data_IF_764195397538
#
_entry.id   IF_764195397538
#
_cell.length_a   1.000
_cell.length_b   1.000
_cell.length_c   1.000
_cell.angle_alpha   90.00
_cell.angle_beta   90.00
_cell.angle_gamma   90.00
#
_symmetry.space_group_name_H-M   'P 1'
#
loop_
_entity.id
_entity.type
_entity.pdbx_description
1 polymer ?
#
# COMPACT_ATOMS: atom_id res chain seq x y z
N UNK A 1 29.49 -21.19 -14.85
CA UNK A 1 29.99 -22.36 -14.43
C UNK A 1 29.94 -21.73 -12.40
N UNK A 2 28.99 -21.68 -11.62
CA UNK A 2 28.36 -21.28 -10.48
C UNK A 2 28.38 -22.84 -9.65
N UNK A 3 29.24 -22.60 -8.51
CA UNK A 3 29.96 -23.87 -7.64
C UNK A 3 28.84 -24.19 -6.90
N UNK A 4 28.93 -25.54 -6.91
CA UNK A 4 28.20 -26.56 -5.79
C UNK A 4 28.84 -26.14 -4.05
N UNK A 5 28.35 -25.97 -3.37
CA UNK A 5 28.56 -26.21 -1.91
C UNK A 5 27.58 -27.18 -1.23
N UNK A 6 28.08 -28.62 -0.97
CA UNK A 6 27.24 -29.29 -0.12
C UNK A 6 28.25 -29.13 1.20
N UNK A 7 27.28 -29.14 2.30
CA UNK A 7 28.16 -29.39 3.27
C UNK A 7 26.79 -30.19 4.05
N UNK A 8 27.34 -31.39 5.21
CA UNK A 8 26.87 -32.66 5.27
C UNK A 8 26.62 -32.30 6.98
N UNK A 9 25.57 -33.49 7.47
CA UNK A 9 26.00 -33.94 8.76
C UNK A 9 25.26 -33.10 9.57
N UNK A 10 24.35 -33.68 10.19
CA UNK A 10 23.56 -34.18 11.73
C UNK A 10 22.92 -33.51 12.75
N UNK A 11 22.04 -34.06 13.05
CA UNK A 11 21.33 -34.29 13.96
C UNK A 11 19.78 -33.39 14.42
N UNK A 12 18.74 -33.88 15.14
CA UNK A 12 17.39 -34.19 14.55
C UNK A 12 16.37 -33.46 15.56
N UNK A 13 15.50 -33.08 14.35
CA UNK A 13 14.16 -33.16 14.79
C UNK A 13 13.31 -32.04 16.20
N UNK A 14 12.34 -31.35 15.63
CA UNK A 14 11.56 -30.88 16.74
C UNK A 14 10.30 -31.19 16.01
N UNK A 15 9.63 -32.32 15.92
CA UNK A 15 7.94 -32.14 14.75
C UNK A 15 6.71 -31.25 15.49
N UNK A 16 6.50 -30.12 14.80
CA UNK A 16 5.11 -29.67 14.66
C UNK A 16 4.69 -29.70 13.35
N UNK A 17 3.62 -30.57 13.43
CA UNK A 17 3.06 -30.84 11.70
C UNK A 17 2.19 -29.62 11.84
N UNK A 18 2.37 -28.86 10.25
CA UNK A 18 1.07 -29.05 9.39
C UNK A 18 1.37 -28.70 8.09
N UNK A 19 1.49 -29.54 7.18
CA UNK A 19 1.82 -29.61 5.61
C UNK A 19 0.88 -28.93 5.25
N UNK A 20 1.32 -27.95 4.39
CA UNK A 20 0.30 -26.99 3.53
C UNK A 20 0.94 -27.15 1.99
N UNK A 21 0.25 -27.95 0.91
CA UNK A 21 0.82 -28.71 -0.05
C UNK A 21 1.51 -27.63 -0.99
N UNK A 22 2.79 -28.25 -1.40
CA UNK A 22 3.50 -27.18 -2.70
C UNK A 22 3.40 -27.35 -4.10
N UNK A 23 2.56 -26.73 -4.97
CA UNK A 23 1.98 -27.21 -6.18
C UNK A 23 3.13 -27.22 -7.10
N UNK A 24 3.68 -27.85 -7.32
CA UNK A 24 4.81 -28.02 -8.74
C UNK A 24 3.95 -27.62 -9.91
N UNK A 25 4.16 -26.60 -10.81
CA UNK A 25 4.38 -26.27 -12.00
C UNK A 25 4.48 -24.28 -12.28
N UNK A 26 5.39 -24.23 -12.23
CA UNK A 26 5.81 -23.98 -13.59
C UNK A 26 7.40 -24.05 -13.85
N UNK A 27 7.90 -24.22 -14.90
CA UNK A 27 9.46 -23.70 -15.36
C UNK A 27 9.68 -22.16 -15.85
N UNK A 28 11.03 -21.84 -15.33
CA UNK A 28 10.97 -20.39 -16.05
C UNK A 28 12.12 -20.00 -15.43
N UNK A 29 13.10 -20.17 -16.03
CA UNK A 29 14.54 -19.82 -15.97
C UNK A 29 14.69 -18.16 -16.68
N UNK A 30 15.31 -16.82 -15.12
CA UNK A 30 15.39 -16.10 -15.57
C UNK A 30 16.75 -15.66 -14.87
N UNK A 31 17.41 -14.81 -15.44
CA UNK A 31 18.79 -14.45 -14.70
C UNK A 31 18.72 -12.75 -14.77
N UNK A 32 19.31 -12.34 -13.75
CA UNK A 32 20.00 -10.64 -14.17
C UNK A 32 18.76 -9.41 -13.29
N UNK A 33 19.24 -8.27 -12.95
CA UNK A 33 19.55 -8.07 -11.61
C UNK A 33 18.94 -6.82 -10.61
N UNK A 34 19.72 -6.88 -9.46
CA UNK A 34 19.37 -5.23 -8.61
C UNK A 34 18.34 -4.34 -8.57
N UNK A 35 17.64 -4.88 -7.77
CA UNK A 35 16.93 -4.17 -6.61
C UNK A 35 16.28 -4.70 -5.86
N UNK A 36 16.64 -5.02 -4.61
CA UNK A 36 15.79 -5.62 -3.33
C UNK A 36 15.60 -4.60 -2.69
N UNK A 37 13.79 -4.63 -2.69
CA UNK A 37 12.89 -4.45 -1.35
C UNK A 37 12.14 -5.64 -1.51
N UNK A 38 12.77 -6.76 -0.69
CA UNK A 38 11.73 -7.75 0.26
C UNK A 38 10.82 -6.84 1.14
N UNK A 39 9.47 -7.07 1.28
CA UNK A 39 8.84 -7.43 2.29
C UNK A 39 7.39 -8.28 1.89
N UNK A 40 7.53 -9.60 1.99
CA UNK A 40 6.90 -10.45 2.26
C UNK A 40 5.72 -10.29 1.77
N UNK A 41 4.94 -11.51 1.25
CA UNK A 41 3.73 -11.32 1.25
C UNK A 41 2.77 -11.95 2.89
N UNK A 42 1.75 -10.94 3.07
CA UNK A 42 1.08 -11.84 4.52
C UNK A 42 -0.62 -11.58 3.87
N UNK A 43 -0.84 -12.46 3.49
CA UNK A 43 -2.53 -12.75 2.64
C UNK A 43 -2.83 -13.13 3.68
N UNK A 44 -4.33 -12.60 3.53
CA UNK A 44 -5.67 -13.00 3.91
C UNK A 44 -6.36 -11.56 3.72
N UNK A 45 -7.26 -11.79 2.58
CA UNK A 45 -8.29 -10.62 1.52
C UNK A 45 -7.61 -9.60 0.91
N UNK A 46 -7.93 -9.81 -0.42
CA UNK A 46 -6.92 -8.74 -1.57
C UNK A 46 -6.95 -7.57 -1.18
N UNK A 47 -6.66 -6.87 -0.02
CA UNK A 47 -5.92 -5.83 0.10
C UNK A 47 -4.35 -5.63 -0.43
N UNK A 48 -4.09 -5.16 -2.05
CA UNK A 48 -3.03 -4.74 -2.11
C UNK A 48 -2.29 -3.96 -1.55
N UNK A 49 -0.88 -3.75 -1.24
CA UNK A 49 -0.80 -2.17 -0.58
C UNK A 49 0.89 -2.15 -1.06
N UNK A 50 0.58 -1.17 -1.58
CA UNK A 50 2.30 -0.49 -1.70
C UNK A 50 2.64 0.32 -1.62
N UNK A 51 4.05 0.42 -0.83
CA UNK A 51 4.45 1.98 -0.63
C UNK A 51 4.60 3.03 -1.64
N UNK A 52 4.44 4.21 -1.81
CA UNK A 52 5.07 5.42 -2.90
C UNK A 52 5.34 6.09 -2.16
N UNK A 53 5.47 7.68 -2.87
CA UNK A 53 5.77 8.97 -2.64
C UNK A 53 4.92 10.17 -3.58
N UNK A 54 4.14 10.04 -3.75
CA UNK A 54 3.10 10.78 -4.73
C UNK A 54 2.26 12.07 -4.26
N UNK A 55 2.41 12.80 -4.93
CA UNK A 55 1.93 14.04 -5.04
C UNK A 55 0.46 14.34 -5.57
N UNK A 56 -0.50 14.58 -4.66
CA UNK A 56 -2.32 14.48 -5.08
C UNK A 56 -2.71 15.88 -5.24
N UNK A 57 -3.69 16.21 -5.72
CA UNK A 57 -4.81 17.22 -5.64
C UNK A 57 -6.30 16.75 -5.87
N UNK A 58 -6.79 17.10 -4.93
CA UNK A 58 -8.02 16.90 -4.94
C UNK A 58 -8.91 17.54 -6.11
N UNK A 59 -9.66 16.60 -6.91
CA UNK A 59 -10.20 17.14 -8.36
C UNK A 59 -11.30 17.75 -8.10
N UNK A 60 -12.46 18.06 -6.52
CA UNK A 60 -13.38 19.02 -6.41
C UNK A 60 -13.60 18.87 -4.53
N UNK A 61 -14.12 19.97 -4.53
CA UNK A 61 -14.65 20.42 -3.24
C UNK A 61 -15.71 19.43 -2.75
N UNK A 62 -15.85 17.94 -3.08
CA UNK A 62 -16.78 16.96 -2.81
C UNK A 62 -15.73 15.91 -2.50
N UNK A 63 -14.54 15.47 -2.37
CA UNK A 63 -13.08 14.91 -2.51
C UNK A 63 -12.89 14.39 -1.10
N UNK A 64 -13.71 13.43 -0.47
CA UNK A 64 -13.70 12.41 0.99
C UNK A 64 -12.05 12.31 1.65
N UNK A 65 -12.18 12.64 2.60
CA UNK A 65 -11.04 12.54 3.41
C UNK A 65 -11.64 11.49 4.71
N UNK A 66 -11.33 10.10 4.66
CA UNK A 66 -11.22 8.85 5.42
C UNK A 66 -10.53 8.75 6.90
N UNK A 67 -10.92 8.03 7.55
CA UNK A 67 -10.28 7.75 8.57
C UNK A 67 -9.12 6.17 8.51
N UNK A 68 -10.40 5.24 7.50
CA UNK A 68 -9.92 4.01 7.34
C UNK A 68 -9.98 4.17 5.49
N UNK A 69 -9.50 3.01 4.84
CA UNK A 69 -9.89 2.27 3.84
C UNK A 69 -11.26 1.75 3.44
N UNK A 70 -12.40 2.81 3.71
CA UNK A 70 -13.68 2.19 3.55
C UNK A 70 -14.30 3.82 3.12
N UNK A 71 -15.26 3.31 2.32
CA UNK A 71 -15.58 4.70 1.76
C UNK A 71 -16.75 5.46 2.23
N UNK A 72 -17.36 4.45 3.70
CA UNK A 72 -18.23 5.57 4.70
C UNK A 72 -17.71 5.48 5.57
N UNK A 73 -16.24 6.19 5.88
CA UNK A 73 -15.26 6.00 7.28
C UNK A 73 -15.06 7.52 7.24
N UNK A 74 -15.79 8.79 6.72
CA UNK A 74 -15.58 9.57 7.17
C UNK A 74 -14.94 10.10 8.11
N UNK A 75 -13.27 10.63 8.08
CA UNK A 75 -12.93 11.19 9.26
C UNK A 75 -13.79 12.18 10.18
N UNK A 76 -13.37 12.19 11.68
CA UNK A 76 -14.02 12.94 12.63
C UNK A 76 -14.27 14.66 11.75
N UNK A 77 -13.20 14.80 11.53
CA UNK A 77 -12.77 16.80 11.18
C UNK A 77 -13.33 17.00 10.19
N UNK A 78 -13.59 15.77 9.42
CA UNK A 78 -14.21 16.69 7.99
C UNK A 78 -15.65 15.92 7.79
N UNK A 79 -16.23 15.36 8.68
CA UNK A 79 -17.82 15.68 8.85
C UNK A 79 -18.82 16.92 8.90
N UNK A 80 -19.53 17.32 8.62
CA UNK A 80 -20.76 17.70 8.30
C UNK A 80 -20.23 19.00 7.39
N UNK A 81 -20.04 20.61 8.08
CA UNK A 81 -19.48 21.40 6.89
C UNK A 81 -18.53 21.41 6.59
N UNK A 82 -17.14 21.05 6.97
CA UNK A 82 -16.01 21.10 6.71
C UNK A 82 -16.11 20.26 5.10
N UNK A 83 -15.15 20.86 4.33
CA UNK A 83 -14.54 20.31 3.05
C UNK A 83 -13.10 20.82 2.63
N UNK A 84 -12.90 19.73 1.37
CA UNK A 84 -11.57 20.17 1.08
C UNK A 84 -11.43 21.31 0.13
N UNK A 85 -10.36 21.80 -0.20
CA UNK A 85 -10.24 23.05 -1.13
C UNK A 85 -9.53 22.23 -2.54
N UNK A 86 -9.94 22.79 -3.52
CA UNK A 86 -8.70 21.95 -4.51
C UNK A 86 -7.10 22.57 -4.12
N UNK A 87 -7.16 23.60 -3.21
CA UNK A 87 -5.75 24.11 -3.64
C UNK A 87 -4.68 22.94 -2.19
N UNK A 88 -5.58 21.81 -1.75
CA UNK A 88 -5.17 21.35 -0.63
C UNK A 88 -4.50 19.96 -1.32
N UNK A 89 -3.15 19.49 -0.52
CA UNK A 89 -2.17 18.46 -1.32
C UNK A 89 -2.05 17.55 -0.41
N UNK A 90 -1.93 15.68 -1.20
CA UNK A 90 -1.72 14.82 -0.09
C UNK A 90 -0.64 14.28 -1.07
N UNK A 91 0.56 14.37 0.33
CA UNK A 91 1.60 13.07 0.12
C UNK A 91 0.74 11.46 0.43
N UNK A 92 0.58 11.43 -0.66
CA UNK A 92 0.73 9.78 -0.85
C UNK A 92 1.94 8.97 -0.53
N UNK A 93 1.97 7.96 0.53
CA UNK A 93 2.67 7.35 1.18
C UNK A 93 2.37 5.66 0.81
N UNK A 94 1.28 4.85 0.47
CA UNK A 94 0.81 4.01 0.24
C UNK A 94 -0.22 3.98 -0.72
N UNK A 95 -0.28 3.28 -1.29
CA UNK A 95 -1.53 2.72 -2.17
C UNK A 95 -2.19 1.47 -1.60
N UNK A 96 -3.51 1.32 -1.10
CA UNK A 96 -4.21 0.53 -0.47
C UNK A 96 -5.14 -0.01 -1.66
N UNK A 97 -5.18 -0.97 -2.73
CA UNK A 97 -6.33 -1.85 -3.36
C UNK A 97 -6.99 -2.42 -2.89
N UNK A 98 -8.56 -2.28 -2.86
CA UNK A 98 -8.96 -3.44 -2.22
C UNK A 98 -9.72 -3.53 -3.51
N UNK A 99 -11.31 -4.74 -3.01
CA UNK A 99 -12.40 -5.55 -4.04
C UNK A 99 -13.19 -3.81 -4.69
N UNK A 100 -12.84 -2.99 -3.88
CA UNK A 100 -14.09 -2.14 -3.78
C UNK A 100 -13.58 -0.89 -4.93
N UNK A 101 -12.40 -0.49 -4.25
CA UNK A 101 -12.08 0.88 -4.78
C UNK A 101 -10.38 0.75 -4.09
N UNK A 102 -9.55 1.43 -4.73
CA UNK A 102 -8.14 2.05 -4.25
C UNK A 102 -8.04 3.25 -3.37
N UNK A 103 -7.49 3.17 -2.48
CA UNK A 103 -7.44 3.88 -1.71
C UNK A 103 -5.66 4.83 -1.89
N UNK A 104 -5.72 5.51 -1.37
CA UNK A 104 -4.25 6.55 -1.26
C UNK A 104 -4.20 7.16 0.46
N UNK A 105 -3.27 5.91 1.34
CA UNK A 105 -2.61 6.98 2.88
C UNK A 105 -1.58 7.99 2.02
N UNK A 106 -2.10 8.93 3.42
CA UNK A 106 -0.88 9.75 3.19
C UNK A 106 -1.21 10.92 3.97
N UNK A 107 -0.22 11.84 4.21
CA UNK A 107 -0.24 13.07 4.66
C UNK A 107 -1.12 14.27 3.74
N UNK A 108 -1.75 15.18 4.58
CA UNK A 108 -2.14 16.39 4.05
C UNK A 108 -1.93 17.30 4.83
N UNK A 109 -1.71 18.39 3.47
CA UNK A 109 -1.39 19.82 3.55
C UNK A 109 -2.39 20.90 3.28
N UNK A 110 -2.23 21.52 4.12
CA UNK A 110 -3.16 23.04 3.48
C UNK A 110 -2.23 23.56 2.61
N UNK A 111 -3.12 24.58 1.77
CA UNK A 111 -2.47 25.77 0.36
C UNK A 111 -1.83 26.63 0.87
N UNK A 112 -1.72 26.80 2.64
CA UNK A 112 -0.66 27.26 2.54
C UNK A 112 0.70 26.69 3.39
N UNK A 113 0.52 25.20 3.37
CA UNK A 113 2.30 24.80 3.36
C UNK A 113 1.82 23.95 4.49
N UNK A 114 0.52 23.90 5.51
CA UNK A 114 1.19 23.47 6.64
C UNK A 114 0.32 22.18 6.94
N UNK A 115 0.82 21.45 7.02
CA UNK A 115 0.33 19.57 7.98
C UNK A 115 -0.94 20.03 8.52
N UNK A 116 -1.74 19.71 8.38
CA UNK A 116 -3.17 18.90 8.93
C UNK A 116 -3.56 17.81 9.60
N UNK A 117 -3.88 16.87 8.79
CA UNK A 117 -3.55 15.75 8.97
C UNK A 117 -2.96 14.83 8.46
N UNK A 118 -2.21 13.97 9.37
CA UNK A 118 -0.85 13.01 9.05
C UNK A 118 -2.09 11.22 8.89
N UNK A 119 -0.99 10.41 8.39
CA UNK A 119 -1.85 9.15 7.59
C UNK A 119 -3.45 8.95 7.64
N UNK A 120 -4.25 9.96 7.28
CA UNK A 120 -5.53 9.89 6.35
C UNK A 120 -5.18 8.93 5.38
N UNK A 121 -6.43 8.30 4.95
CA UNK A 121 -7.26 7.45 3.75
C UNK A 121 -8.09 8.78 2.64
N UNK A 122 -7.94 8.50 1.32
CA UNK A 122 -8.73 8.88 0.63
C UNK A 122 -8.75 8.45 -0.64
N UNK A 123 -9.96 8.17 -2.01
CA UNK A 123 -10.51 7.66 -3.12
C UNK A 123 -9.36 8.11 -3.99
N UNK A 124 -8.50 7.16 -4.55
CA UNK A 124 -7.60 7.53 -5.66
C UNK A 124 -8.43 8.21 -6.81
N UNK A 125 -9.69 7.96 -6.96
CA UNK A 125 -10.56 8.35 -8.32
C UNK A 125 -11.08 9.52 -7.94
N UNK A 126 -11.34 10.14 -6.42
CA UNK A 126 -11.15 11.54 -6.61
C UNK A 126 -10.08 12.36 -6.40
N UNK A 127 -8.90 12.19 -6.77
CA UNK A 127 -7.55 12.70 -6.62
C UNK A 127 -6.91 12.74 -7.67
N UNK A 128 -6.45 13.42 -8.15
CA UNK A 128 -5.44 14.23 -9.51
C UNK A 128 -3.72 13.44 -8.93
N UNK A 129 -3.40 12.64 -9.26
CA UNK A 129 -1.67 12.27 -8.76
C UNK A 129 -1.06 12.22 -9.72
N UNK A 130 0.09 12.85 -9.87
CA UNK A 130 0.84 13.41 -10.48
C UNK A 130 2.08 12.34 -10.14
N UNK A 131 1.47 11.15 -10.81
CA UNK A 131 2.89 9.80 -11.12
C UNK A 131 4.04 10.52 -11.79
N UNK A 132 5.20 10.86 -10.89
CA UNK A 132 6.48 11.06 -11.38
C UNK A 132 7.08 9.85 -12.01
#
# INVERSE_FOLDING_TARGET
KCGMWVLNHGIPISLYSKAKKFDKNNNGYACEPDEATDISQQQRNIETSAKVNISCAPKSNQSRILSSPNPNDIHPNWKGESYIGTSWSLIAKQIIKNDIATYLKGDLYSPRGGLINENIFVLENEWDCNSN
#
